data_IF_549881163423
#
_entry.id   IF_549881163423
#
_cell.length_a   1.000
_cell.length_b   1.000
_cell.length_c   1.000
_cell.angle_alpha   90.00
_cell.angle_beta   90.00
_cell.angle_gamma   90.00
#
_symmetry.space_group_name_H-M   'P 1'
#
loop_
_entity.id
_entity.type
_entity.pdbx_description
1 polymer ?
#
# COMPACT_ATOMS: atom_id res chain seq x y z
N UNK A 1 -8.50 -14.76 -0.71
CA UNK A 1 -7.63 -14.33 -2.13
C UNK A 1 -7.26 -15.55 -2.86
N UNK A 2 -7.16 -16.81 -2.69
CA UNK A 2 -6.89 -18.09 -2.90
C UNK A 2 -5.66 -17.88 -3.76
N UNK A 3 -5.24 -17.32 -3.67
CA UNK A 3 -3.69 -17.33 -4.09
C UNK A 3 -3.25 -16.45 -5.54
N UNK A 4 -4.71 -15.82 -5.85
CA UNK A 4 -4.89 -15.44 -7.20
C UNK A 4 -4.34 -13.82 -7.72
N UNK A 5 -4.78 -13.50 -8.74
CA UNK A 5 -4.39 -11.82 -9.04
C UNK A 5 -4.96 -11.42 -7.82
N UNK A 6 -4.20 -9.92 -7.41
CA UNK A 6 -4.87 -9.07 -6.50
C UNK A 6 -6.02 -8.68 -6.83
N UNK A 7 -5.88 -8.01 -8.06
CA UNK A 7 -7.29 -6.90 -8.60
C UNK A 7 -8.62 -7.90 -8.58
N UNK A 8 -8.63 -9.32 -8.95
CA UNK A 8 -9.73 -10.13 -8.81
C UNK A 8 -10.50 -10.29 -7.11
N UNK A 9 -9.38 -10.69 -6.52
CA UNK A 9 -9.71 -10.70 -4.82
C UNK A 9 -10.26 -9.04 -4.38
N UNK A 10 -9.21 -7.86 -4.74
CA UNK A 10 -9.61 -6.81 -4.49
C UNK A 10 -11.37 -6.09 -5.03
N UNK A 11 -11.40 -6.20 -6.36
CA UNK A 11 -13.14 -6.59 -6.91
C UNK A 11 -13.84 -6.95 -5.85
N UNK A 12 -13.95 -8.62 -5.51
CA UNK A 12 -14.64 -9.50 -4.56
C UNK A 12 -14.57 -8.42 -3.53
N UNK A 13 -13.46 -8.45 -2.64
CA UNK A 13 -13.56 -7.27 -1.29
C UNK A 13 -14.24 -6.17 -1.06
N UNK A 14 -13.81 -5.18 -2.49
CA UNK A 14 -14.48 -3.99 -2.53
C UNK A 14 -16.04 -3.98 -2.75
N UNK A 15 -16.53 -5.36 -3.70
CA UNK A 15 -18.13 -5.43 -3.85
C UNK A 15 -18.53 -6.04 -2.50
N UNK A 16 -17.88 -6.73 -1.79
CA UNK A 16 -18.73 -7.15 -0.47
C UNK A 16 -18.80 -6.12 0.64
N UNK A 17 -17.94 -5.52 0.80
CA UNK A 17 -17.89 -4.11 1.46
C UNK A 17 -19.21 -3.64 1.42
N UNK A 18 -19.57 -2.90 -0.40
CA UNK A 18 -20.30 -2.34 -0.36
C UNK A 18 -21.85 -2.89 -0.53
N UNK A 19 -21.97 -4.05 -0.58
CA UNK A 19 -23.27 -5.05 -0.43
C UNK A 19 -23.84 -4.95 1.58
N UNK A 20 -22.32 -5.26 2.18
CA UNK A 20 -22.55 -4.90 3.58
C UNK A 20 -23.38 -3.87 4.08
N UNK A 21 -22.80 -2.57 3.42
CA UNK A 21 -22.56 -1.41 3.51
C UNK A 21 -24.12 -0.76 3.49
N UNK A 22 -25.02 -1.34 2.47
CA UNK A 22 -25.89 -1.26 1.59
C UNK A 22 -26.82 -1.44 2.97
N UNK A 23 -26.84 -2.99 3.84
CA UNK A 23 -27.60 -3.57 4.47
C UNK A 23 -27.39 -2.83 6.52
N UNK A 24 -26.04 -2.54 6.47
CA UNK A 24 -25.76 -1.93 7.61
C UNK A 24 -25.24 -0.76 7.79
N UNK A 25 -25.20 0.14 6.86
CA UNK A 25 -24.83 1.83 7.20
C UNK A 25 -23.20 1.68 6.86
N UNK A 26 -22.14 0.23 7.04
CA UNK A 26 -20.93 0.25 6.70
C UNK A 26 -20.79 -0.99 6.50
N UNK A 27 -19.46 -1.26 6.09
CA UNK A 27 -19.20 -2.66 5.48
C UNK A 27 -17.60 -2.64 5.55
N UNK A 28 -16.79 -3.81 6.28
CA UNK A 28 -15.39 -3.88 6.37
C UNK A 28 -15.04 -5.23 6.21
N UNK A 29 -14.24 -5.41 4.99
CA UNK A 29 -13.75 -6.94 4.55
C UNK A 29 -12.25 -6.82 4.50
N UNK A 30 -11.88 -7.94 5.06
CA UNK A 30 -10.09 -8.25 5.11
C UNK A 30 -9.95 -9.46 4.42
N UNK A 31 -9.30 -9.29 3.23
CA UNK A 31 -8.53 -10.31 2.50
C UNK A 31 -7.30 -11.17 2.42
N UNK A 32 -7.33 -12.11 2.31
CA UNK A 32 -6.06 -12.71 2.82
C UNK A 32 -5.48 -13.85 1.65
N UNK A 33 -4.66 -14.21 1.80
CA UNK A 33 -3.78 -15.50 0.47
C UNK A 33 -3.93 -14.32 -0.81
N UNK A 34 -3.51 -13.34 -0.74
CA UNK A 34 -3.75 -12.64 -2.08
C UNK A 34 -1.99 -12.20 -2.70
N UNK A 35 -2.09 -11.19 -3.93
CA UNK A 35 -1.18 -11.31 -4.18
C UNK A 35 -1.19 -9.40 -5.07
N UNK A 36 -0.24 -8.92 -5.37
CA UNK A 36 -0.51 -7.32 -6.01
C UNK A 36 -1.79 -6.88 -6.16
N UNK A 37 -2.79 -6.14 -5.87
CA UNK A 37 -3.65 -5.89 -6.70
C UNK A 37 -3.36 -4.38 -7.56
N UNK A 38 -2.54 -3.92 -8.10
CA UNK A 38 -2.35 -2.89 -8.65
C UNK A 38 -2.73 -1.26 -7.47
N UNK A 39 -3.00 -0.24 -8.83
CA UNK A 39 -3.77 0.85 -8.13
C UNK A 39 -5.00 0.96 -6.76
N UNK A 40 -4.46 1.63 -5.67
CA UNK A 40 -6.03 1.00 -4.46
C UNK A 40 -7.13 1.52 -4.82
N UNK A 41 -6.80 3.43 -5.75
CA UNK A 41 -7.89 3.92 -6.32
C UNK A 41 -9.01 3.21 -7.15
N UNK A 42 -8.71 2.60 -7.37
CA UNK A 42 -9.36 1.49 -8.34
C UNK A 42 -10.80 0.96 -7.49
N UNK A 43 -10.26 0.16 -6.87
CA UNK A 43 -10.91 -0.06 -5.66
C UNK A 43 -11.76 0.79 -4.77
N UNK A 44 -11.51 1.57 -4.29
CA UNK A 44 -12.44 2.81 -3.78
C UNK A 44 -13.36 3.30 -4.29
N UNK A 45 -13.10 3.92 -5.73
CA UNK A 45 -13.97 4.09 -6.59
C UNK A 45 -15.10 3.82 -6.89
N UNK A 46 -15.27 2.03 -6.50
CA UNK A 46 -15.94 1.35 -6.93
C UNK A 46 -17.42 1.42 -5.63
N UNK A 47 -17.01 2.12 -4.90
CA UNK A 47 -17.70 2.58 -3.27
C UNK A 47 -18.45 3.81 -3.84
N UNK A 48 -17.72 4.77 -4.63
CA UNK A 48 -17.84 6.35 -4.88
C UNK A 48 -18.96 5.78 -5.74
N UNK A 49 -19.26 5.02 -6.76
CA UNK A 49 -19.88 4.93 -7.56
C UNK A 49 -21.37 4.16 -7.85
N UNK A 50 -21.44 3.84 -5.73
CA UNK A 50 -22.83 3.53 -5.51
C UNK A 50 -23.13 4.78 -3.87
N UNK A 51 -22.42 6.04 -4.28
CA UNK A 51 -22.48 7.11 -3.50
C UNK A 51 -22.20 6.40 -1.92
N UNK A 52 -20.73 6.06 -1.82
CA UNK A 52 -20.27 5.45 -0.37
C UNK A 52 -19.14 6.06 -0.53
N UNK A 53 -18.18 6.30 0.65
CA UNK A 53 -17.28 6.20 0.99
C UNK A 53 -16.45 5.08 0.50
N UNK A 54 -15.08 5.15 0.29
CA UNK A 54 -14.55 3.84 -0.28
C UNK A 54 -13.29 4.16 0.60
N UNK A 55 -12.65 3.36 1.11
CA UNK A 55 -11.61 2.92 1.44
C UNK A 55 -10.68 1.86 1.57
N UNK A 56 -9.40 1.95 1.18
CA UNK A 56 -8.78 0.93 0.30
C UNK A 56 -7.37 0.48 1.07
N UNK A 57 -6.30 -0.36 1.51
CA UNK A 57 -5.29 -1.09 2.02
C UNK A 57 -4.88 -2.24 1.63
N UNK A 58 -3.27 -1.78 1.47
CA UNK A 58 -2.73 -3.08 1.30
C UNK A 58 -1.23 -3.29 1.89
N UNK A 59 -0.76 -4.24 2.73
CA UNK A 59 0.11 -4.31 2.97
C UNK A 59 1.45 -4.53 1.51
N UNK A 60 3.07 -3.86 1.86
CA UNK A 60 3.75 -4.73 0.48
C UNK A 60 5.12 -5.16 1.49
N UNK A 61 6.19 -5.18 -0.03
CA UNK A 61 6.84 -5.31 0.39
C UNK A 61 8.12 -4.43 1.28
N UNK A 62 8.52 -4.87 2.54
CA UNK A 62 9.26 -3.59 3.08
C UNK A 62 10.41 -3.32 2.65
N UNK A 63 10.54 -1.62 2.19
CA UNK A 63 11.05 -1.34 1.43
C UNK A 63 11.62 0.27 2.73
N UNK A 64 10.81 0.25 3.54
CA UNK A 64 9.98 1.52 4.08
C UNK A 64 11.27 1.39 5.62
N UNK A 65 12.11 2.36 5.50
CA UNK A 65 12.99 2.36 6.58
C UNK A 65 12.39 2.96 8.45
N UNK A 66 12.69 2.05 9.05
CA UNK A 66 12.40 2.43 10.51
C UNK A 66 12.05 3.65 10.83
N UNK A 67 11.74 4.29 11.62
CA UNK A 67 12.19 5.93 12.19
C UNK A 67 13.20 5.36 13.45
N UNK A 68 13.73 6.13 12.96
CA UNK A 68 15.43 6.20 14.50
C UNK A 68 16.03 4.58 14.54
N UNK A 69 15.76 4.18 13.15
CA UNK A 69 17.02 2.85 12.55
C UNK A 69 17.48 3.04 11.16
N UNK A 70 18.12 1.38 11.45
CA UNK A 70 19.35 1.47 9.80
C UNK A 70 18.54 0.28 9.10
N UNK A 71 17.24 0.05 8.98
CA UNK A 71 16.51 -0.99 9.13
C UNK A 71 15.04 -0.74 8.19
N UNK A 72 14.76 -1.24 7.07
CA UNK A 72 13.26 -1.74 6.69
C UNK A 72 12.30 -2.62 7.30
N UNK A 73 11.01 -2.24 7.69
CA UNK A 73 10.54 -3.09 8.42
C UNK A 73 9.20 -3.24 7.63
N UNK A 74 8.14 -2.04 7.29
CA UNK A 74 7.17 -2.15 6.62
C UNK A 74 7.76 -1.68 4.76
N UNK A 75 6.50 -1.96 4.51
CA UNK A 75 6.40 -1.64 3.14
C UNK A 75 5.86 -0.30 3.00
N UNK A 76 5.63 0.44 1.47
CA UNK A 76 4.97 1.45 1.18
C UNK A 76 3.74 1.76 1.32
N UNK A 77 2.88 0.56 2.12
CA UNK A 77 2.00 0.07 2.13
C UNK A 77 0.43 1.31 2.24
N UNK A 78 0.23 1.78 0.98
CA UNK A 78 -0.59 2.45 0.41
C UNK A 78 -1.88 2.69 1.24
N UNK A 79 -2.73 3.67 1.34
CA UNK A 79 -3.52 4.67 2.19
C UNK A 79 -4.49 5.03 1.14
N UNK A 80 -5.87 4.49 0.49
CA UNK A 80 -6.79 4.99 -0.59
C UNK A 80 -7.74 5.40 0.47
N UNK A 81 -8.46 6.32 0.17
CA UNK A 81 -9.73 6.80 0.22
C UNK A 81 -10.13 7.72 -0.53
N UNK A 82 -11.72 7.90 -0.72
CA UNK A 82 -12.23 7.97 -1.75
C UNK A 82 -13.88 8.59 -1.25
N UNK A 83 -14.24 9.89 -1.87
CA UNK A 83 -15.70 10.19 -1.08
C UNK A 83 -16.20 10.94 -2.59
N UNK A 84 -17.96 10.36 -2.51
CA UNK A 84 -18.62 11.10 -3.74
C UNK A 84 -18.74 12.02 -3.91
N UNK A 85 -18.90 13.04 -4.69
CA UNK A 85 -18.85 14.47 -5.23
C UNK A 85 -20.46 14.42 -5.90
N UNK A 86 -21.42 15.41 -5.69
CA UNK A 86 -22.22 15.19 -6.62
C UNK A 86 -22.20 16.11 -7.84
N UNK A 87 -22.22 15.69 -8.69
CA UNK A 87 -21.83 16.29 -10.16
C UNK A 87 -20.84 16.57 -10.45
N UNK A 88 -19.63 15.77 -10.35
CA UNK A 88 -18.22 16.19 -10.04
C UNK A 88 -17.73 14.75 -10.08
N UNK A 89 -16.24 14.96 -10.72
CA UNK A 89 -15.31 13.65 -10.11
C UNK A 89 -15.31 13.69 -8.70
N UNK A 90 -15.39 12.11 -8.34
CA UNK A 90 -14.99 12.31 -6.90
C UNK A 90 -13.80 12.64 -5.77
N UNK A 91 -13.52 13.03 -4.85
CA UNK A 91 -12.38 13.17 -4.30
C UNK A 91 -11.87 11.76 -3.84
N UNK A 92 -10.24 11.61 -4.39
CA UNK A 92 -9.58 10.45 -4.30
C UNK A 92 -8.52 11.35 -3.88
N UNK A 93 -7.98 10.09 -2.83
CA UNK A 93 -6.85 10.52 -2.00
C UNK A 93 -6.22 9.40 -2.26
N UNK A 94 -4.76 8.68 -2.91
CA UNK A 94 -4.66 7.81 -2.97
C UNK A 94 -3.10 7.82 -2.87
N UNK A 95 -2.66 7.35 -2.02
CA UNK A 95 -0.95 7.33 -1.57
C UNK A 95 0.08 6.66 -0.74
N UNK A 96 1.39 6.18 -1.04
CA UNK A 96 1.91 5.47 -0.52
C UNK A 96 2.22 6.40 0.76
N UNK A 97 2.31 5.70 1.79
CA UNK A 97 2.91 6.33 3.08
C UNK A 97 4.86 6.32 3.53
N UNK A 98 5.09 5.98 2.30
CA UNK A 98 6.91 6.53 2.12
C UNK A 98 6.23 7.88 0.83
N UNK A 99 7.52 8.63 1.40
CA UNK A 99 7.59 9.67 0.45
C UNK A 99 7.49 9.69 -0.97
N UNK A 100 8.22 8.81 -1.46
CA UNK A 100 8.47 8.56 -2.82
C UNK A 100 8.06 6.70 -3.02
N UNK A 101 7.75 6.02 -4.00
CA UNK A 101 7.41 5.02 -4.10
C UNK A 101 8.71 4.11 -5.03
N UNK A 102 9.16 3.29 -4.59
CA UNK A 102 9.92 2.26 -5.34
C UNK A 102 10.43 2.55 -6.81
N UNK A 103 9.01 2.53 -7.77
CA UNK A 103 8.88 2.39 -8.74
C UNK A 103 9.98 4.06 -8.99
N UNK A 104 9.43 5.12 -8.34
CA UNK A 104 9.74 6.40 -8.77
C UNK A 104 11.85 6.39 -8.55
N UNK A 105 11.73 5.64 -7.51
CA UNK A 105 13.43 5.42 -8.08
C UNK A 105 13.67 5.22 -8.81
N UNK A 106 13.47 4.03 -9.28
CA UNK A 106 13.81 3.28 -10.34
C UNK A 106 13.89 4.24 -11.75
N UNK A 107 12.11 4.85 -11.95
CA UNK A 107 12.69 5.89 -12.86
C UNK A 107 13.65 7.25 -12.91
N UNK A 108 14.33 7.61 -11.47
CA UNK A 108 15.37 8.72 -11.32
C UNK A 108 16.63 7.73 -11.89
N UNK A 109 16.85 6.76 -11.69
CA UNK A 109 18.17 5.56 -12.11
C UNK A 109 17.95 5.34 -13.65
N UNK A 110 17.00 4.92 -13.92
CA UNK A 110 16.70 5.01 -15.69
C UNK A 110 17.15 6.87 -16.61
N UNK A 111 16.82 7.50 -15.67
CA UNK A 111 16.91 9.34 -16.21
C UNK A 111 18.36 9.82 -15.72
N UNK A 112 18.77 8.92 -15.10
CA UNK A 112 19.68 9.69 -14.53
C UNK A 112 19.66 11.15 -13.46
N UNK A 113 18.58 11.30 -13.27
CA UNK A 113 18.47 12.15 -12.53
C UNK A 113 18.21 12.01 -10.65
N UNK A 114 18.77 12.98 -10.22
CA UNK A 114 18.52 13.04 -8.69
C UNK A 114 17.03 13.22 -8.00
N UNK A 115 16.98 12.08 -6.68
CA UNK A 115 16.06 12.07 -6.28
C UNK A 115 15.68 13.58 -5.31
N UNK A 116 14.43 13.66 -4.65
CA UNK A 116 14.23 14.69 -3.69
C UNK A 116 14.70 14.41 -2.53
N UNK A 117 15.29 15.45 -2.31
CA UNK A 117 15.75 15.29 -0.72
C UNK A 117 14.80 14.34 0.55
N UNK A 118 14.91 13.96 1.22
CA UNK A 118 14.18 13.27 2.63
C UNK A 118 13.31 12.44 1.83
N UNK A 119 13.68 11.62 0.72
CA UNK A 119 12.88 10.87 0.39
C UNK A 119 13.46 9.07 0.21
N UNK A 120 14.58 9.29 0.21
CA UNK A 120 15.25 7.69 0.36
C UNK A 120 16.42 8.07 1.04
N UNK A 121 16.80 6.79 1.57
CA UNK A 121 18.31 6.74 2.37
C UNK A 121 19.25 5.63 1.89
N UNK A 122 20.55 5.34 2.24
CA UNK A 122 21.65 4.36 2.17
C UNK A 122 21.71 3.13 2.78
N UNK A 123 22.27 2.32 2.47
CA UNK A 123 22.46 1.14 3.10
C UNK A 123 22.53 1.28 4.44
N UNK A 124 23.57 2.30 4.81
CA UNK A 124 23.50 2.56 6.64
C UNK A 124 22.96 3.68 7.17
N UNK A 125 21.24 3.59 5.89
CA UNK A 125 20.25 4.44 6.68
C UNK A 125 20.60 6.44 6.78
N UNK A 126 21.44 6.55 6.30
CA UNK A 126 21.50 7.88 6.09
C UNK A 126 20.79 8.72 4.48
N UNK A 127 19.78 9.48 4.61
CA UNK A 127 19.45 10.30 3.60
C UNK A 127 20.66 10.24 2.40
N UNK A 128 19.63 10.45 1.09
CA UNK A 128 20.63 10.32 -0.01
C UNK A 128 19.47 10.90 -1.04
N UNK A 129 20.24 11.80 -2.13
CA UNK A 129 19.79 11.97 -3.01
C UNK A 129 19.76 11.44 -4.12
N UNK A 130 21.07 10.35 -4.34
CA UNK A 130 22.02 9.49 -5.46
C UNK A 130 20.82 8.30 -5.59
N UNK A 131 20.43 7.93 -6.79
CA UNK A 131 19.53 6.98 -6.76
C UNK A 131 20.19 5.86 -6.91
N UNK A 132 21.50 5.35 -7.19
CA UNK A 132 22.13 4.58 -7.13
C UNK A 132 22.37 4.41 -6.05
N UNK A 133 22.76 5.07 -4.85
CA UNK A 133 23.01 4.14 -3.05
C UNK A 133 21.51 4.41 -2.62
N UNK A 134 20.54 4.54 -3.50
CA UNK A 134 18.88 4.74 -2.72
C UNK A 134 18.64 3.08 -2.12
N UNK A 135 18.77 3.39 -0.95
CA UNK A 135 18.65 1.35 -0.66
C UNK A 135 16.88 1.13 0.16
N UNK A 136 16.86 2.47 0.54
CA UNK A 136 15.64 2.30 1.77
C UNK A 136 14.47 3.82 1.17
N UNK A 137 13.39 3.54 1.57
CA UNK A 137 12.39 4.55 0.76
C UNK A 137 11.90 5.28 2.44
N UNK A 138 12.05 6.54 2.46
CA UNK A 138 11.65 7.48 3.77
C UNK A 138 10.32 6.95 4.13
N UNK A 139 10.10 7.18 5.47
CA UNK A 139 7.89 7.56 5.56
C UNK A 139 8.39 8.46 5.42
N UNK A 140 6.76 9.29 4.75
CA UNK A 140 5.97 10.74 4.75
C UNK A 140 6.32 11.00 6.36
N UNK A 141 6.98 12.16 5.89
CA UNK A 141 6.89 12.91 7.33
C UNK A 141 7.42 12.42 8.22
N UNK A 142 8.36 11.34 8.49
CA UNK A 142 8.90 10.52 8.95
C UNK A 142 8.06 9.48 10.23
N UNK A 143 7.95 9.88 11.32
CA UNK A 143 7.09 9.26 12.44
C UNK A 143 5.65 9.19 11.85
N UNK A 144 5.03 10.01 11.82
CA UNK A 144 3.39 9.90 10.70
C UNK A 144 3.50 8.77 9.68
N UNK A 145 4.34 8.61 8.90
CA UNK A 145 4.25 7.74 7.96
C UNK A 145 4.52 6.54 8.15
N UNK A 146 5.70 6.82 9.07
CA UNK A 146 5.72 4.74 9.97
C UNK A 146 4.55 4.65 10.72
N UNK A 147 3.99 5.42 11.37
CA UNK A 147 2.35 5.21 11.93
C UNK A 147 1.74 4.66 11.31
N UNK A 148 0.92 5.35 10.09
CA UNK A 148 0.20 4.95 8.72
C UNK A 148 1.24 3.79 8.38
N UNK A 149 1.91 3.48 7.92
CA UNK A 149 2.03 1.49 7.81
C UNK A 149 2.06 0.60 8.44
N UNK A 150 2.50 1.36 9.63
CA UNK A 150 1.75 0.26 10.83
C UNK A 150 0.46 -0.36 10.97
N UNK A 151 -0.30 1.03 10.75
CA UNK A 151 -1.97 0.38 10.88
C UNK A 151 -2.04 -0.09 9.41
N UNK A 152 -1.47 0.46 8.48
CA UNK A 152 -1.93 -0.55 7.57
C UNK A 152 -1.87 -1.97 7.73
N UNK A 153 -0.38 -2.25 8.22
CA UNK A 153 0.21 -3.96 8.62
C UNK A 153 -1.23 -4.02 9.46
N UNK A 154 -2.08 -3.31 10.38
CA UNK A 154 -2.53 -4.12 11.21
C UNK A 154 -4.09 -4.79 11.05
N UNK A 155 -4.32 -3.45 9.76
CA UNK A 155 -5.34 -3.99 8.79
C UNK A 155 -4.88 -5.27 7.74
N UNK A 156 -3.81 -5.05 7.28
CA UNK A 156 -3.52 -6.08 6.15
C UNK A 156 -3.03 -7.60 6.49
N UNK A 157 -2.13 -7.79 7.87
CA UNK A 157 -1.21 -7.90 8.18
C UNK A 157 -2.35 -9.24 9.23
N UNK A 158 -2.27 -8.26 10.67
CA UNK A 158 -2.65 -9.03 11.92
C UNK A 158 -4.06 -9.30 11.87
N UNK A 159 -5.10 -8.46 11.01
CA UNK A 159 -6.24 -9.12 11.35
C UNK A 159 -6.77 -9.92 10.04
N UNK A 160 -5.65 -10.07 9.08
CA UNK A 160 -6.11 -11.16 8.33
C UNK A 160 -5.28 -12.25 8.55
N UNK A 161 -4.41 -12.59 9.26
CA UNK A 161 -3.70 -13.64 9.52
C UNK A 161 -2.20 -13.41 8.41
N UNK A 162 -2.10 -12.42 7.84
CA UNK A 162 -0.95 -12.27 6.79
C UNK A 162 0.45 -12.14 7.01
N UNK A 163 1.19 -12.28 6.65
CA UNK A 163 2.78 -11.89 7.31
C UNK A 163 3.07 -10.58 7.21
N UNK A 164 3.56 -10.34 8.02
CA UNK A 164 3.54 -8.94 8.93
C UNK A 164 5.47 -8.74 8.34
N UNK A 165 5.54 -7.21 8.17
CA UNK A 165 6.70 -6.47 7.82
C UNK A 165 8.01 -7.62 7.22
N UNK A 166 8.94 -7.30 7.83
CA UNK A 166 9.58 -8.71 7.15
C UNK A 166 9.56 -9.77 6.71
N UNK A 167 8.90 -10.51 7.15
CA UNK A 167 7.98 -12.06 6.68
C UNK A 167 7.36 -11.89 5.43
N UNK A 168 7.03 -10.62 5.24
CA UNK A 168 5.76 -10.54 3.62
C UNK A 168 7.16 -10.68 2.20
N UNK A 169 6.94 -11.23 1.31
CA UNK A 169 7.82 -11.99 0.30
C UNK A 169 8.04 -10.69 -0.28
N UNK A 170 9.47 -10.70 -0.83
CA UNK A 170 9.76 -9.78 -1.90
C UNK A 170 8.78 -10.28 -3.71
N UNK A 171 8.86 -8.69 -3.85
CA UNK A 171 8.16 -8.89 -4.80
C UNK A 171 8.87 -9.26 -6.28
N UNK A 172 10.23 -8.59 -6.32
CA UNK A 172 11.78 -8.49 -7.34
C UNK A 172 12.17 -9.75 -7.13
N UNK A 173 12.05 -10.68 -6.32
CA UNK A 173 13.24 -11.90 -5.76
C UNK A 173 13.55 -12.70 -6.95
N UNK A 174 13.33 -12.53 -8.25
CA UNK A 174 13.33 -13.59 -9.60
C UNK A 174 12.59 -14.90 -9.48
N UNK A 175 11.84 -15.45 -8.82
CA UNK A 175 11.47 -16.61 -8.32
C UNK A 175 9.50 -15.89 -8.56
N UNK A 176 9.50 -16.16 -9.94
CA UNK A 176 7.60 -15.54 -9.58
C UNK A 176 6.66 -16.50 -9.38
N UNK A 177 7.20 -18.07 -8.95
CA UNK A 177 6.37 -18.81 -8.44
C UNK A 177 6.01 -18.85 -7.12
N UNK A 178 6.43 -17.90 -6.20
CA UNK A 178 6.25 -17.88 -4.92
C UNK A 178 4.98 -17.26 -4.40
N UNK A 179 3.88 -17.72 -3.85
CA UNK A 179 3.00 -17.44 -3.18
C UNK A 179 3.34 -15.95 -2.75
N UNK A 180 2.21 -14.86 -2.67
CA UNK A 180 3.00 -13.62 -2.07
C UNK A 180 2.68 -13.58 -0.31
N UNK A 181 1.24 -13.97 -0.40
CA UNK A 181 0.59 -14.06 1.03
C UNK A 181 0.18 -12.45 1.48
N UNK A 182 -0.26 -11.81 0.57
CA UNK A 182 -0.43 -10.45 0.76
C UNK A 182 -1.95 -10.22 1.63
N UNK A 183 -2.26 -9.34 2.02
CA UNK A 183 -3.45 -8.92 3.19
C UNK A 183 -3.50 -7.45 2.16
N UNK A 184 -5.17 -7.25 1.90
CA UNK A 184 -6.01 -6.40 1.87
C UNK A 184 -7.09 -6.13 2.67
N UNK A 185 -7.13 -4.76 2.76
CA UNK A 185 -8.55 -4.33 3.90
C UNK A 185 -9.50 -3.09 2.56
N UNK A 186 -10.76 -3.03 2.57
CA UNK A 186 -12.20 -2.54 1.74
C UNK A 186 -12.44 -2.17 3.08
N UNK A 187 -13.09 -0.97 3.08
CA UNK A 187 -14.11 -0.47 3.91
C UNK A 187 -15.40 0.38 2.99
N UNK A 188 -16.57 0.43 3.11
CA UNK A 188 -17.68 0.89 2.56
C UNK A 188 -18.35 1.47 3.39
#
# INVERSE_FOLDING_TARGET
GDHTFGHAAGVEGMNKAIEMATEAGTGHVAVYNSSHFGAAAFFALLAAKRDMIGMCFTNATPHVLTTGSNRAFFGNNPVCFVAPCDGEEPFCLDMATSAITFNKVMQHKESNSQIPTDSVADANGNPTTDPEKAKYLLPIGDYKGYGLSMMVDVFCSLLSGMPCGNDVSEMYSGKMSRQRYLGHFFTA
#
